data_IF_227268330542
#
_entry.id   IF_227268330542
#
_cell.length_a   1.000
_cell.length_b   1.000
_cell.length_c   1.000
_cell.angle_alpha   90.00
_cell.angle_beta   90.00
_cell.angle_gamma   90.00
#
_symmetry.space_group_name_H-M   'P 1'
#
loop_
_entity.id
_entity.type
_entity.pdbx_description
1 polymer ?
#
# COMPACT_ATOMS: atom_id res chain seq x y z
N UNK A 1 -13.34 11.03 41.91
CA UNK A 1 -12.42 11.50 40.59
C UNK A 1 -11.44 11.16 39.95
N UNK A 2 -11.96 10.71 39.03
CA UNK A 2 -11.17 9.23 37.93
C UNK A 2 -10.93 10.23 36.77
N UNK A 3 -9.47 10.09 36.90
CA UNK A 3 -8.42 10.59 35.36
C UNK A 3 -8.88 9.71 34.55
N UNK A 4 -9.35 10.38 33.26
CA UNK A 4 -9.17 9.28 32.36
C UNK A 4 -7.72 9.95 31.43
N UNK A 5 -7.29 8.49 30.69
CA UNK A 5 -5.80 8.65 30.06
C UNK A 5 -5.45 9.33 29.22
N UNK A 6 -4.91 10.30 28.56
CA UNK A 6 -4.58 11.11 27.09
C UNK A 6 -4.51 10.09 26.43
N UNK A 7 -5.25 10.13 25.17
CA UNK A 7 -4.87 9.66 23.98
C UNK A 7 -3.81 9.42 23.38
N UNK A 8 -3.08 8.96 22.46
CA UNK A 8 -2.16 9.00 22.13
C UNK A 8 -2.03 10.04 20.78
N UNK A 9 -0.96 11.26 19.98
CA UNK A 9 -1.46 11.58 18.48
C UNK A 9 -1.69 11.13 17.19
N UNK A 10 -1.77 9.41 17.54
CA UNK A 10 -2.58 8.80 16.48
C UNK A 10 -3.64 9.27 15.39
N UNK A 11 -4.06 9.40 16.53
CA UNK A 11 -5.72 10.18 15.97
C UNK A 11 -5.70 11.21 15.14
N UNK A 12 -4.52 12.02 15.32
CA UNK A 12 -5.20 13.23 14.34
C UNK A 12 -4.94 12.89 12.57
N UNK A 13 -4.09 12.09 12.43
CA UNK A 13 -3.64 11.58 11.50
C UNK A 13 -4.32 11.18 10.47
N UNK A 14 -5.19 10.45 11.37
CA UNK A 14 -6.57 9.52 10.62
C UNK A 14 -7.82 10.19 9.89
N UNK A 15 -8.39 11.49 10.58
CA UNK A 15 -9.39 12.49 10.49
C UNK A 15 -9.24 13.33 9.42
N UNK A 16 -7.67 12.96 8.58
CA UNK A 16 -6.90 14.25 7.37
C UNK A 16 -7.01 13.03 6.11
N UNK A 17 -7.40 11.94 6.45
CA UNK A 17 -7.69 11.44 5.43
C UNK A 17 -9.04 11.09 4.63
N UNK A 18 -9.94 11.04 5.86
CA UNK A 18 -11.31 11.05 5.46
C UNK A 18 -11.92 12.63 4.78
N UNK A 19 -11.34 13.59 4.71
CA UNK A 19 -11.60 14.65 4.71
C UNK A 19 -11.05 14.91 2.63
N UNK A 20 -9.94 14.14 2.84
CA UNK A 20 -8.97 14.05 1.14
C UNK A 20 -10.05 13.41 0.13
N UNK A 21 -10.64 12.40 0.57
CA UNK A 21 -10.99 11.64 -0.12
C UNK A 21 -12.85 12.43 -1.04
N UNK A 22 -13.56 13.30 -0.83
CA UNK A 22 -14.36 14.44 -0.64
C UNK A 22 -13.88 15.61 -1.55
N UNK A 23 -12.40 16.05 -1.38
CA UNK A 23 -11.74 17.20 -2.49
C UNK A 23 -11.86 16.93 -3.77
N UNK A 24 -11.90 15.85 -4.43
CA UNK A 24 -11.39 15.57 -5.98
C UNK A 24 -12.87 15.48 -6.78
N UNK A 25 -13.43 16.29 -7.16
CA UNK A 25 -14.74 16.15 -8.60
C UNK A 25 -15.66 15.32 -8.55
N UNK A 26 -16.93 16.04 -7.56
CA UNK A 26 -18.07 15.52 -7.64
C UNK A 26 -18.53 16.45 -9.29
N UNK A 27 -18.65 15.55 -10.01
CA UNK A 27 -18.76 16.23 -11.64
C UNK A 27 -20.21 15.23 -11.65
N UNK A 28 -21.58 16.12 -10.69
CA UNK A 28 -23.07 15.65 -11.43
C UNK A 28 -22.74 16.29 -12.51
N UNK A 29 -22.94 15.00 -13.35
CA UNK A 29 -23.00 15.54 -14.74
C UNK A 29 -25.04 14.68 -14.83
N UNK A 30 -25.13 15.91 -15.00
CA UNK A 30 -26.57 16.48 -15.42
C UNK A 30 -26.78 15.85 -16.87
N UNK A 31 -27.86 14.85 -16.74
CA UNK A 31 -28.62 13.78 -17.80
C UNK A 31 -29.56 14.74 -18.74
N UNK A 32 -28.88 15.18 -19.89
CA UNK A 32 -29.13 16.21 -21.14
C UNK A 32 -29.49 14.98 -21.91
N UNK A 33 -31.02 14.55 -21.85
CA UNK A 33 -31.50 13.99 -22.83
C UNK A 33 -31.34 14.35 -24.35
N UNK A 34 -30.97 13.33 -24.91
CA UNK A 34 -30.97 13.52 -26.57
C UNK A 34 -31.32 12.54 -27.35
N UNK A 35 -32.01 12.59 -28.32
CA UNK A 35 -32.42 11.27 -29.02
C UNK A 35 -31.82 10.87 -29.88
N UNK A 36 -31.76 9.28 -30.04
CA UNK A 36 -31.89 8.22 -30.95
C UNK A 36 -31.14 8.78 -32.16
N UNK A 37 -30.01 8.45 -32.20
CA UNK A 37 -29.37 8.69 -33.90
C UNK A 37 -28.30 7.22 -33.93
N UNK A 38 -29.14 6.57 -35.10
CA UNK A 38 -28.86 5.50 -35.64
C UNK A 38 -27.30 5.05 -36.42
N UNK A 39 -25.99 4.62 -36.02
CA UNK A 39 -25.22 4.58 -37.26
C UNK A 39 -24.42 3.42 -36.41
N UNK A 40 -24.85 2.21 -37.26
CA UNK A 40 -23.71 1.24 -37.12
C UNK A 40 -23.37 1.41 -38.94
N UNK A 41 -21.85 1.56 -38.49
CA UNK A 41 -20.46 1.08 -39.22
C UNK A 41 -18.93 0.82 -38.52
N UNK A 42 -18.78 -0.09 -38.38
CA UNK A 42 -17.23 -0.45 -38.37
C UNK A 42 -16.10 -0.09 -39.49
N UNK A 43 -15.59 0.85 -38.61
CA UNK A 43 -13.70 1.09 -39.09
C UNK A 43 -12.56 0.91 -38.77
N UNK A 44 -12.09 0.33 -39.54
CA UNK A 44 -10.41 0.02 -39.13
C UNK A 44 -9.75 1.62 -38.87
N UNK A 45 -9.12 1.32 -38.02
CA UNK A 45 -8.10 2.86 -37.67
C UNK A 45 -6.55 2.44 -37.80
N UNK A 46 -6.30 2.26 -38.58
CA UNK A 46 -4.56 3.03 -38.62
C UNK A 46 -5.11 4.69 -38.38
N UNK A 47 -3.39 4.87 -37.78
CA UNK A 47 -3.61 6.16 -36.54
C UNK A 47 -3.48 7.35 -38.11
N UNK A 48 -3.79 8.63 -38.10
CA UNK A 48 -3.80 9.45 -38.97
C UNK A 48 -2.57 10.56 -38.20
N UNK A 49 -1.75 10.71 -39.03
CA UNK A 49 -0.72 11.74 -38.37
C UNK A 49 -1.12 12.98 -37.69
N UNK A 50 -1.29 13.27 -36.20
CA UNK A 50 -1.63 14.38 -35.50
C UNK A 50 -0.49 15.66 -35.49
N UNK A 51 -1.48 16.50 -36.45
CA UNK A 51 -0.62 17.89 -36.42
C UNK A 51 -1.18 18.81 -34.86
N UNK A 52 -0.26 18.98 -34.33
CA UNK A 52 -0.81 19.20 -32.45
C UNK A 52 -1.03 21.14 -33.44
N UNK A 53 -1.97 21.31 -33.32
CA UNK A 53 -2.57 22.66 -33.37
C UNK A 53 -2.90 22.98 -31.26
N UNK A 54 -2.04 24.10 -31.17
CA UNK A 54 -1.98 24.47 -29.73
C UNK A 54 -3.28 24.87 -29.40
N UNK A 55 -3.82 24.08 -27.98
CA UNK A 55 -5.10 25.11 -27.81
C UNK A 55 -4.70 26.15 -27.02
N UNK A 56 -4.83 27.34 -27.68
CA UNK A 56 -4.74 28.67 -26.96
C UNK A 56 -5.28 28.96 -26.16
N UNK A 57 -5.85 28.82 -25.46
CA UNK A 57 -6.67 29.28 -24.36
C UNK A 57 -6.00 30.87 -23.85
N UNK A 58 -7.05 32.54 -24.41
CA UNK A 58 -6.47 33.31 -24.30
C UNK A 58 -6.24 33.51 -22.84
N UNK A 59 -4.62 34.02 -23.34
CA UNK A 59 -4.23 34.73 -21.23
C UNK A 59 -5.08 35.28 -20.47
N UNK A 60 -5.78 35.84 -21.46
CA UNK A 60 -7.15 36.73 -20.36
C UNK A 60 -7.87 35.58 -19.93
N UNK A 61 -8.49 34.77 -19.88
CA UNK A 61 -9.49 33.67 -19.36
C UNK A 61 -8.60 32.44 -18.63
N UNK A 62 -7.46 32.88 -18.79
CA UNK A 62 -6.11 32.19 -17.73
C UNK A 62 -6.26 32.57 -16.53
N UNK A 63 -5.76 34.28 -16.65
CA UNK A 63 -5.73 35.12 -15.51
C UNK A 63 -7.35 35.39 -14.69
N UNK A 64 -8.08 35.11 -15.44
CA UNK A 64 -9.47 35.51 -15.37
C UNK A 64 -10.40 33.77 -14.08
N UNK A 65 -9.75 32.75 -14.58
CA UNK A 65 -10.08 31.61 -13.44
C UNK A 65 -9.12 31.73 -12.42
N UNK A 66 -7.59 32.09 -12.43
CA UNK A 66 -7.20 32.18 -11.58
C UNK A 66 -7.31 33.34 -10.50
N UNK A 67 -7.66 34.49 -10.97
CA UNK A 67 -8.18 35.65 -10.21
C UNK A 67 -9.74 35.13 -9.21
N UNK A 68 -10.66 34.25 -10.13
CA UNK A 68 -11.74 33.76 -9.34
C UNK A 68 -11.70 32.68 -8.43
N UNK A 69 -10.48 31.86 -8.06
CA UNK A 69 -9.95 30.88 -7.70
C UNK A 69 -9.19 31.64 -6.26
N UNK A 70 -8.78 32.89 -6.17
CA UNK A 70 -8.09 33.56 -5.28
C UNK A 70 -9.39 33.97 -4.31
N UNK A 71 -10.46 34.25 -5.19
CA UNK A 71 -11.67 35.21 -3.90
C UNK A 71 -12.29 34.59 -2.98
N UNK A 72 -12.27 32.97 -3.48
CA UNK A 72 -12.86 31.80 -2.15
C UNK A 72 -12.15 31.51 -0.80
N UNK A 73 -10.52 31.72 -0.86
CA UNK A 73 -9.98 32.11 0.62
C UNK A 73 -10.00 32.96 1.31
N UNK A 74 -10.73 32.62 2.09
CA UNK A 74 -10.65 33.34 3.57
C UNK A 74 -9.88 33.43 4.45
N UNK A 75 -9.24 34.48 5.10
CA UNK A 75 -8.31 33.87 6.01
C UNK A 75 -8.71 33.26 7.42
N UNK A 76 -8.20 32.21 7.37
CA UNK A 76 -8.71 31.34 8.41
C UNK A 76 -7.68 31.67 9.78
N UNK A 77 -8.46 32.43 10.35
CA UNK A 77 -7.74 33.09 12.09
C UNK A 77 -7.52 31.60 12.89
N UNK A 78 -6.53 31.73 12.66
CA UNK A 78 -5.38 30.32 13.59
C UNK A 78 -5.57 31.27 14.90
N UNK A 79 -5.64 30.08 16.25
CA UNK A 79 -5.99 30.71 17.24
C UNK A 79 -4.44 30.36 17.94
N UNK A 80 -3.37 31.32 18.08
CA UNK A 80 -2.34 31.21 18.71
C UNK A 80 -2.38 30.10 20.10
N UNK A 81 -1.78 29.16 20.27
CA UNK A 81 -1.34 28.77 21.17
C UNK A 81 0.07 28.61 21.57
N UNK A 82 -0.01 29.14 22.62
CA UNK A 82 1.45 29.86 23.98
C UNK A 82 2.00 28.38 23.74
N UNK A 83 3.51 28.71 23.17
CA UNK A 83 4.43 27.31 23.25
C UNK A 83 5.46 27.79 24.99
N UNK A 84 4.78 27.12 25.57
CA UNK A 84 5.92 27.04 26.76
C UNK A 84 7.22 26.36 26.81
N UNK A 85 8.24 27.09 27.10
CA UNK A 85 9.53 26.51 27.12
C UNK A 85 10.09 25.69 28.37
N UNK A 86 9.83 24.33 27.63
CA UNK A 86 10.54 23.68 29.06
C UNK A 86 12.10 23.22 28.03
N UNK A 87 13.24 24.19 28.87
CA UNK A 87 14.38 23.93 28.84
C UNK A 87 15.20 23.80 30.06
N UNK A 88 15.73 22.79 30.13
CA UNK A 88 17.11 22.45 31.40
C UNK A 88 16.75 20.86 31.73
N UNK A 89 17.47 19.92 31.61
CA UNK A 89 18.20 19.19 32.25
C UNK A 89 19.32 18.21 31.58
N UNK A 90 20.17 18.50 31.10
CA UNK A 90 21.31 18.21 30.77
C UNK A 90 22.80 18.02 31.96
N UNK A 91 22.29 16.60 32.87
CA UNK A 91 23.32 16.15 33.65
C UNK A 91 24.82 15.20 33.24
N UNK A 92 25.35 15.64 33.29
CA UNK A 92 27.01 15.01 33.00
C UNK A 92 26.95 13.57 33.57
N UNK A 93 28.48 13.25 32.92
CA UNK A 93 29.20 12.15 33.80
C UNK A 93 29.51 10.97 32.48
N UNK A 94 30.69 10.81 32.58
CA UNK A 94 32.19 10.83 32.42
C UNK A 94 33.25 10.50 31.70
N UNK A 95 34.23 10.59 31.22
CA UNK A 95 35.45 9.81 30.31
C UNK A 95 36.12 9.44 30.95
N UNK A 96 36.64 8.02 30.66
CA UNK A 96 37.65 7.22 30.89
C UNK A 96 38.15 6.26 29.83
N UNK A 97 39.50 6.42 29.58
CA UNK A 97 39.91 4.94 28.74
C UNK A 97 40.71 4.70 27.78
N UNK A 98 41.97 5.82 27.33
CA UNK A 98 42.03 5.81 26.45
C UNK A 98 43.86 4.99 26.78
N UNK A 99 43.83 3.18 26.00
CA UNK A 99 44.95 2.21 26.46
C UNK A 99 45.45 2.34 24.77
N UNK A 100 46.71 3.20 24.48
CA UNK A 100 47.39 3.49 23.59
C UNK A 100 47.61 1.94 23.45
N UNK A 101 47.80 0.97 22.07
CA UNK A 101 49.06 0.17 21.42
C UNK A 101 49.46 0.95 20.38
N UNK A 102 50.98 -0.73 20.23
CA UNK A 102 51.97 0.29 19.62
C UNK A 102 51.65 0.08 18.12
N UNK A 103 52.04 0.62 17.50
CA UNK A 103 52.45 0.93 16.00
C UNK A 103 53.41 0.15 15.61
N UNK A 104 53.11 -0.88 14.98
CA UNK A 104 54.28 -2.27 14.45
C UNK A 104 54.29 -2.01 12.21
N UNK A 105 55.09 -2.03 12.00
CA UNK A 105 55.75 -1.23 10.92
C UNK A 105 55.14 -2.20 9.41
N UNK A 106 55.20 -1.17 8.54
CA UNK A 106 55.08 -2.06 7.24
C UNK A 106 55.22 -3.00 6.55
N UNK A 107 54.78 -3.64 6.10
CA UNK A 107 55.05 -4.77 5.08
C UNK A 107 53.94 -4.77 4.20
N UNK A 108 54.63 -4.55 2.97
CA UNK A 108 54.30 -4.75 1.62
C UNK A 108 53.20 -5.87 1.42
N UNK A 109 52.17 -5.86 1.18
CA UNK A 109 51.02 -6.79 1.14
C UNK A 109 50.35 -6.70 -0.60
N UNK A 110 50.53 -7.89 -0.90
CA UNK A 110 49.82 -7.78 -2.44
C UNK A 110 48.13 -7.70 -2.09
N UNK A 111 48.26 -7.83 -3.88
CA UNK A 111 46.62 -7.80 -4.02
C UNK A 111 45.90 -8.75 -3.66
N UNK A 112 45.36 -8.89 -2.61
CA UNK A 112 44.74 -9.79 -1.61
C UNK A 112 43.52 -9.64 -2.76
N UNK A 113 42.93 -10.90 -3.43
CA UNK A 113 41.73 -10.76 -3.98
C UNK A 113 40.16 -10.74 -3.01
N UNK A 114 39.36 -10.58 -3.81
CA UNK A 114 37.91 -10.27 -2.91
C UNK A 114 37.48 -11.23 -2.43
N UNK A 115 37.84 -11.35 -0.69
CA UNK A 115 37.32 -12.34 -0.24
C UNK A 115 35.94 -12.38 -0.25
N UNK A 116 35.36 -13.70 -0.29
CA UNK A 116 34.29 -14.19 -1.17
C UNK A 116 32.87 -13.52 0.71
N UNK A 117 32.27 -12.38 0.05
CA UNK A 117 31.48 -12.01 1.16
C UNK A 117 30.74 -12.88 1.59
N UNK A 118 30.99 -13.75 3.05
CA UNK A 118 30.60 -14.93 3.36
C UNK A 118 28.63 -14.09 3.43
N UNK A 119 28.26 -14.92 2.48
CA UNK A 119 26.28 -14.84 3.06
C UNK A 119 26.16 -14.87 3.64
N UNK A 120 26.14 -14.18 5.24
CA UNK A 120 25.54 -13.98 6.13
C UNK A 120 23.97 -14.38 6.31
N UNK A 121 23.78 -15.96 6.09
CA UNK A 121 22.26 -16.19 6.28
C UNK A 121 21.57 -15.24 7.27
N UNK A 122 21.51 -15.00 6.37
CA UNK A 122 20.46 -13.24 7.00
C UNK A 122 18.96 -13.92 7.49
N UNK A 123 19.11 -13.39 8.66
CA UNK A 123 18.06 -14.47 9.83
C UNK A 123 16.27 -13.97 9.02
N UNK A 124 15.82 -14.70 8.73
CA UNK A 124 14.41 -13.68 8.31
C UNK A 124 14.26 -12.62 8.53
N UNK A 125 13.70 -11.52 7.86
CA UNK A 125 13.14 -10.25 8.67
C UNK A 125 11.05 -10.97 9.08
N UNK A 126 10.75 -10.61 10.19
CA UNK A 126 9.52 -10.60 10.49
C UNK A 126 8.57 -10.39 9.63
N UNK A 127 8.74 -9.27 8.15
CA UNK A 127 8.20 -9.26 7.12
C UNK A 127 8.51 -10.00 5.91
N UNK A 128 9.21 -11.03 6.04
CA UNK A 128 9.72 -12.36 5.42
C UNK A 128 8.49 -13.18 5.45
N UNK A 129 7.83 -13.43 6.86
CA UNK A 129 7.35 -14.28 7.12
C UNK A 129 5.82 -14.50 6.11
N UNK A 130 5.84 -15.57 5.65
CA UNK A 130 4.86 -16.23 4.44
C UNK A 130 4.98 -15.76 3.16
N UNK A 131 6.26 -15.80 2.71
CA UNK A 131 6.49 -15.41 1.47
C UNK A 131 6.00 -16.78 0.59
N UNK A 132 5.70 -17.01 -0.46
CA UNK A 132 5.64 -15.54 -1.34
C UNK A 132 3.86 -14.79 -1.15
N UNK A 133 3.25 -15.23 -0.46
CA UNK A 133 1.78 -15.41 -0.89
C UNK A 133 0.97 -14.40 0.52
N UNK A 134 1.70 -14.67 1.13
CA UNK A 134 1.32 -13.80 2.20
C UNK A 134 2.35 -12.54 3.34
N UNK A 135 3.57 -12.80 2.77
CA UNK A 135 4.52 -11.89 2.91
C UNK A 135 4.02 -10.41 3.17
N UNK A 136 4.98 -9.62 3.65
CA UNK A 136 4.66 -8.22 4.00
C UNK A 136 5.09 -7.63 2.68
N UNK A 137 4.96 -6.04 2.42
CA UNK A 137 5.18 -5.50 1.45
C UNK A 137 7.03 -5.81 1.06
N UNK A 138 7.56 -5.79 -0.16
CA UNK A 138 9.01 -6.02 -0.13
C UNK A 138 10.35 -4.68 0.09
N UNK A 139 11.27 -4.44 1.25
CA UNK A 139 11.88 -3.62 1.54
C UNK A 139 12.53 -2.94 0.54
N UNK A 140 12.54 -1.59 0.13
CA UNK A 140 12.81 -1.23 -0.42
C UNK A 140 14.65 -0.78 -0.22
N UNK A 141 14.78 -0.06 1.02
CA UNK A 141 15.58 -0.37 1.35
C UNK A 141 16.87 -1.48 1.08
N UNK A 142 16.75 -2.90 1.33
CA UNK A 142 16.93 -3.90 1.58
C UNK A 142 17.44 -4.80 0.22
N UNK A 143 16.51 -4.06 -0.71
CA UNK A 143 16.79 -3.97 -2.54
C UNK A 143 17.90 -3.39 -3.02
N UNK A 144 18.33 -1.76 -1.78
CA UNK A 144 19.20 -1.11 -2.70
C UNK A 144 20.20 -1.40 -1.65
N UNK A 145 20.54 -2.45 -0.68
CA UNK A 145 21.60 -2.66 0.02
C UNK A 145 21.93 -2.13 1.01
N UNK A 146 20.93 -1.04 1.49
CA UNK A 146 21.14 -0.29 3.03
C UNK A 146 19.82 -0.40 3.78
N UNK A 147 19.32 -1.77 4.03
CA UNK A 147 18.62 -1.63 5.35
C UNK A 147 19.20 -1.60 6.67
N UNK A 148 18.54 -0.68 7.09
CA UNK A 148 19.57 -0.63 8.60
C UNK A 148 18.65 -1.14 9.59
N UNK A 149 17.32 -1.68 9.72
CA UNK A 149 16.82 -2.71 10.27
C UNK A 149 17.23 -3.92 10.69
N UNK A 150 17.93 -4.18 9.95
CA UNK A 150 18.43 -5.80 9.59
C UNK A 150 17.35 -6.85 9.92
N UNK A 151 17.29 -7.60 10.59
CA UNK A 151 16.40 -8.81 11.28
C UNK A 151 15.12 -8.11 12.01
N UNK A 152 15.18 -7.13 12.45
CA UNK A 152 14.24 -6.55 12.87
C UNK A 152 12.95 -5.32 11.76
N UNK A 153 13.67 -5.55 10.57
CA UNK A 153 12.50 -5.10 9.55
C UNK A 153 11.31 -5.80 9.36
N UNK A 154 10.02 -5.01 9.41
CA UNK A 154 8.80 -5.55 9.22
C UNK A 154 8.76 -5.68 8.23
N UNK A 155 9.48 -5.12 6.84
CA UNK A 155 9.19 -5.85 5.28
C UNK A 155 10.15 -6.55 4.95
N UNK A 156 9.79 -7.42 4.30
CA UNK A 156 10.17 -8.34 3.19
C UNK A 156 11.54 -8.19 3.01
N UNK A 157 12.43 -9.24 2.94
CA UNK A 157 13.73 -9.16 2.58
C UNK A 157 13.90 -9.93 1.48
N UNK A 158 13.07 -10.68 1.17
CA UNK A 158 12.95 -11.99 0.46
C UNK A 158 13.07 -11.36 -1.23
N UNK A 159 13.81 -11.91 -1.98
CA UNK A 159 13.73 -11.63 -3.45
C UNK A 159 12.02 -11.84 -4.30
N UNK A 160 11.43 -10.60 -4.32
CA UNK A 160 10.35 -10.68 -5.15
C UNK A 160 10.59 -10.44 -6.94
N UNK A 161 9.29 -10.93 -7.46
CA UNK A 161 9.58 -11.01 -8.76
C UNK A 161 9.14 -9.44 -8.68
N UNK A 162 9.54 -8.76 -10.21
CA UNK A 162 10.25 -7.64 -10.18
C UNK A 162 8.98 -6.79 -10.19
N UNK A 163 7.48 -7.19 -10.57
CA UNK A 163 6.30 -6.25 -10.32
C UNK A 163 5.32 -7.00 -9.99
N UNK A 164 5.23 -6.98 -9.03
CA UNK A 164 3.42 -7.17 -8.64
C UNK A 164 2.51 -6.66 -9.43
N UNK A 165 1.47 -7.63 -10.14
CA UNK A 165 0.55 -6.86 -10.96
C UNK A 165 -0.27 -5.80 -10.52
N UNK A 166 -0.04 -4.95 -10.94
CA UNK A 166 -0.83 -3.65 -11.14
C UNK A 166 -2.26 -3.29 -11.61
N UNK A 167 -3.36 -3.59 -10.82
CA UNK A 167 -4.22 -3.29 -11.07
C UNK A 167 -4.76 -1.88 -12.29
N UNK A 168 -4.97 -2.23 -13.87
CA UNK A 168 -5.46 -1.10 -14.57
C UNK A 168 -6.02 0.36 -14.31
N UNK A 169 -6.10 1.26 -14.80
CA UNK A 169 -6.98 2.13 -14.66
C UNK A 169 -8.35 1.97 -14.67
N UNK A 170 -8.78 1.26 -15.70
CA UNK A 170 -10.53 0.85 -15.20
C UNK A 170 -10.64 0.03 -14.32
N UNK A 171 -9.80 -0.94 -14.07
CA UNK A 171 -9.72 -1.79 -12.79
C UNK A 171 -9.88 -1.57 -11.44
N UNK A 172 -9.48 -0.16 -11.33
CA UNK A 172 -9.46 0.51 -10.26
C UNK A 172 -9.94 1.34 -10.16
N UNK A 173 -11.34 1.89 -10.90
CA UNK A 173 -12.19 2.72 -11.02
C UNK A 173 -13.43 1.64 -11.08
N UNK A 174 -13.38 -0.07 -11.40
CA UNK A 174 -14.85 -0.74 -11.47
C UNK A 174 -14.40 -1.45 -9.49
N UNK A 175 -13.35 -1.48 -9.40
CA UNK A 175 -13.31 -1.73 -7.75
C UNK A 175 -13.94 -0.54 -6.64
N UNK A 176 -13.83 0.54 -6.99
CA UNK A 176 -14.01 1.66 -6.40
C UNK A 176 -15.68 1.75 -6.43
N UNK A 177 -16.16 1.23 -7.61
CA UNK A 177 -17.60 0.83 -7.31
C UNK A 177 -18.30 0.04 -6.91
N UNK A 178 -17.37 -0.76 -6.90
CA UNK A 178 -18.31 -2.12 -6.34
C UNK A 178 -18.37 -2.09 -4.55
N UNK A 179 -19.33 -2.21 -4.18
CA UNK A 179 -19.56 -2.07 -2.53
C UNK A 179 -18.40 -2.85 -1.59
N UNK A 180 -17.97 -2.78 -0.28
CA UNK A 180 -17.56 -3.55 0.20
C UNK A 180 -17.80 -4.89 0.47
N UNK A 181 -18.90 -5.33 0.32
CA UNK A 181 -19.26 -6.29 0.36
C UNK A 181 -19.28 -7.24 -1.06
N UNK A 182 -19.58 -6.77 -1.95
CA UNK A 182 -19.27 -7.41 -3.54
C UNK A 182 -17.79 -7.42 -3.82
N UNK A 183 -16.81 -6.72 -2.81
CA UNK A 183 -15.96 -6.90 -2.73
C UNK A 183 -14.58 -8.31 -2.39
N UNK A 184 -15.32 -8.09 -0.85
CA UNK A 184 -15.16 -9.32 -0.17
C UNK A 184 -15.60 -10.47 -0.50
N UNK A 185 -16.71 -10.76 -1.33
CA UNK A 185 -16.92 -11.71 -2.26
C UNK A 185 -15.92 -12.18 -2.92
N UNK A 186 -15.75 -11.16 -3.67
CA UNK A 186 -14.81 -11.44 -4.89
C UNK A 186 -13.30 -11.82 -4.38
N UNK A 187 -13.19 -10.95 -3.70
CA UNK A 187 -11.88 -11.67 -2.53
C UNK A 187 -11.77 -13.12 -2.17
N UNK A 188 -12.99 -13.61 -1.25
CA UNK A 188 -12.98 -14.71 -1.00
C UNK A 188 -12.80 -15.58 -1.99
N UNK A 189 -13.64 -15.89 -3.05
CA UNK A 189 -13.26 -16.79 -3.88
C UNK A 189 -12.04 -16.68 -4.19
N UNK A 190 -11.43 -15.95 -4.65
CA UNK A 190 -9.82 -16.17 -4.93
C UNK A 190 -8.70 -16.39 -3.82
N UNK A 191 -8.86 -16.45 -2.61
CA UNK A 191 -8.32 -16.57 -1.26
C UNK A 191 -8.49 -17.99 -1.24
N UNK A 192 -9.59 -18.32 -1.51
CA UNK A 192 -10.22 -19.77 -1.51
C UNK A 192 -9.43 -20.61 -2.89
N UNK A 193 -9.33 -20.31 -3.96
CA UNK A 193 -8.73 -20.68 -4.78
C UNK A 193 -7.03 -20.67 -4.69
N UNK A 194 -6.66 -19.96 -4.26
CA UNK A 194 -5.53 -19.95 -3.77
C UNK A 194 -4.87 -20.84 -2.71
N UNK A 195 -5.52 -20.70 -1.79
CA UNK A 195 -5.49 -21.67 -0.97
C UNK A 195 -5.45 -23.39 -1.07
N UNK A 196 -6.00 -23.66 -2.27
CA UNK A 196 -6.74 -24.84 -2.44
C UNK A 196 -5.82 -25.87 -2.29
N UNK A 197 -4.31 -25.42 -3.79
CA UNK A 197 -3.03 -26.41 -3.49
C UNK A 197 -2.09 -26.38 -2.13
N UNK A 198 -2.56 -25.65 -1.17
CA UNK A 198 -2.09 -25.05 -0.13
C UNK A 198 -1.83 -26.50 1.00
N UNK A 199 -0.69 -26.42 2.06
CA UNK A 199 -0.90 -27.56 2.70
C UNK A 199 -2.70 -27.36 3.78
N UNK A 200 -3.16 -28.17 4.98
CA UNK A 200 -4.04 -28.63 5.04
C UNK A 200 -3.58 -27.68 6.59
N UNK A 201 -2.49 -27.35 6.75
CA UNK A 201 -1.93 -26.56 7.84
C UNK A 201 -2.19 -24.90 7.52
N UNK A 202 -1.82 -24.27 6.51
CA UNK A 202 -1.73 -23.47 5.99
C UNK A 202 -3.49 -23.25 5.58
N UNK A 203 -4.52 -23.82 5.57
CA UNK A 203 -5.96 -23.75 5.11
C UNK A 203 -6.32 -23.66 6.48
N UNK A 204 -6.16 -24.18 7.62
CA UNK A 204 -6.49 -24.18 9.07
C UNK A 204 -5.90 -22.81 9.59
N UNK A 205 -4.70 -21.84 9.18
CA UNK A 205 -4.68 -20.73 9.49
C UNK A 205 -5.30 -20.10 8.55
N UNK A 206 -5.21 -19.86 7.83
CA UNK A 206 -6.52 -18.95 6.94
C UNK A 206 -8.22 -19.09 7.20
N UNK A 207 -8.82 -20.05 8.16
CA UNK A 207 -9.53 -20.08 8.16
C UNK A 207 -10.46 -18.89 8.88
N UNK A 208 -9.52 -18.48 9.91
CA UNK A 208 -10.16 -17.12 10.11
C UNK A 208 -10.36 -15.92 9.45
N UNK A 209 -9.06 -16.06 8.11
CA UNK A 209 -9.83 -14.54 7.33
C UNK A 209 -10.54 -15.06 6.26
N UNK A 210 -11.04 -16.04 5.52
CA UNK A 210 -12.26 -17.25 5.11
C UNK A 210 -13.71 -16.83 5.65
N UNK A 211 -13.48 -16.42 7.12
CA UNK A 211 -14.43 -16.48 7.69
C UNK A 211 -15.32 -14.77 7.94
N UNK A 212 -14.04 -14.12 8.28
CA UNK A 212 -14.24 -12.97 8.27
C UNK A 212 -14.71 -12.16 7.03
N UNK A 213 -14.26 -12.46 5.68
CA UNK A 213 -14.59 -12.00 4.45
C UNK A 213 -16.05 -12.90 4.13
N UNK A 214 -16.14 -13.95 4.85
CA UNK A 214 -17.49 -14.56 4.38
C UNK A 214 -18.25 -13.82 5.32
N UNK A 215 -18.12 -13.10 6.29
CA UNK A 215 -19.10 -12.68 7.27
C UNK A 215 -19.52 -11.18 6.38
N UNK A 216 -18.69 -11.09 6.04
CA UNK A 216 -18.75 -9.43 5.18
C UNK A 216 -19.41 -9.68 3.39
N UNK A 217 -18.95 -10.41 3.27
CA UNK A 217 -19.48 -11.10 1.76
C UNK A 217 -21.37 -11.64 2.31
N UNK A 218 -21.57 -12.08 3.12
CA UNK A 218 -22.90 -12.35 3.59
C UNK A 218 -24.54 -11.48 3.54
N UNK A 219 -23.69 -9.91 3.46
CA UNK A 219 -24.77 -9.17 3.12
C UNK A 219 -24.28 -8.51 1.76
N UNK A 220 -23.58 -9.14 0.68
CA UNK A 220 -23.66 -8.88 -0.62
C UNK A 220 -25.08 -9.19 -1.46
N UNK A 221 -25.75 -8.24 -1.57
CA UNK A 221 -26.15 -8.96 -3.20
C UNK A 221 -25.60 -9.77 -4.41
N UNK A 222 -25.95 -10.25 -5.49
CA UNK A 222 -25.00 -11.10 -6.74
C UNK A 222 -24.20 -9.58 -6.69
N UNK A 223 -22.84 -9.85 -7.45
CA UNK A 223 -22.49 -8.58 -7.85
C UNK A 223 -22.78 -8.78 -9.57
N UNK A 224 -23.29 -6.84 -9.44
CA UNK A 224 -23.59 -6.43 -10.62
C UNK A 224 -22.95 -5.74 -11.54
N UNK A 225 -21.66 -7.16 -11.69
CA UNK A 225 -20.33 -6.95 -12.85
C UNK A 225 -21.16 -7.59 -14.39
N UNK A 226 -20.46 -6.99 -15.66
CA UNK A 226 -20.17 -7.67 -16.42
C UNK A 226 -19.60 -8.82 -15.78
N UNK A 227 -20.13 -10.29 -16.71
CA UNK A 227 -18.88 -11.18 -16.34
C UNK A 227 -18.09 -11.09 -16.82
N UNK A 228 -17.69 -10.09 -18.34
CA UNK A 228 -16.37 -10.07 -19.06
C UNK A 228 -15.09 -8.99 -17.83
N UNK A 229 -15.64 -8.31 -17.57
CA UNK A 229 -15.08 -7.71 -16.42
C UNK A 229 -14.52 -8.20 -15.04
N UNK A 230 -15.44 -9.13 -14.44
CA UNK A 230 -15.26 -9.80 -13.46
C UNK A 230 -13.57 -11.33 -14.13
N UNK A 231 -13.83 -11.89 -15.03
CA UNK A 231 -12.59 -12.48 -15.29
C UNK A 231 -11.67 -11.88 -16.07
N UNK A 232 -12.20 -10.16 -16.41
CA UNK A 232 -10.40 -9.31 -16.36
C UNK A 232 -9.95 -9.45 -15.01
N UNK A 233 -10.54 -9.11 -13.87
CA UNK A 233 -10.20 -8.96 -12.60
C UNK A 233 -9.80 -10.04 -12.01
N UNK A 234 -10.13 -11.18 -11.95
CA UNK A 234 -10.02 -12.03 -11.41
C UNK A 234 -8.54 -13.09 -12.45
N UNK A 235 -7.95 -12.48 -13.74
CA UNK A 235 -7.17 -12.89 -14.16
C UNK A 235 -5.75 -12.10 -13.65
N UNK A 236 -6.14 -10.92 -13.27
CA UNK A 236 -5.11 -9.98 -12.78
C UNK A 236 -5.06 -10.09 -10.85
N UNK A 237 -6.09 -10.92 -10.48
CA UNK A 237 -5.73 -10.97 -8.69
C UNK A 237 -5.05 -12.12 -9.42
N UNK A 238 -5.30 -13.39 -10.00
CA UNK A 238 -4.18 -14.56 -10.65
C UNK A 238 -2.53 -13.92 -10.30
N UNK A 239 -2.14 -13.11 -10.46
CA UNK A 239 -0.73 -12.13 -10.40
C UNK A 239 -0.46 -11.77 -9.12
N UNK A 240 -1.45 -11.60 -8.43
CA UNK A 240 -1.01 -10.46 -7.37
C UNK A 240 -1.01 -11.33 -5.68
N UNK A 241 0.30 -11.89 -4.61
CA UNK A 241 0.09 -12.10 -4.16
C UNK A 241 -1.83 -11.20 -2.62
N UNK A 242 -1.82 -12.35 -2.03
CA UNK A 242 -3.20 -12.19 -0.98
C UNK A 242 -2.85 -10.66 -0.30
N UNK A 243 -1.49 -10.64 0.31
CA UNK A 243 -1.26 -9.54 1.07
C UNK A 243 -1.77 -8.09 -0.08
N UNK A 244 -1.21 -8.25 -1.32
CA UNK A 244 -1.74 -6.77 -1.94
C UNK A 244 -2.92 -7.08 -2.40
N UNK A 245 -4.07 -8.15 -2.49
CA UNK A 245 -5.28 -7.89 -2.69
C UNK A 245 -6.11 -7.63 -1.60
N UNK A 246 -5.62 -7.97 -0.49
CA UNK A 246 -6.39 -7.59 0.71
C UNK A 246 -6.13 -5.72 0.94
N UNK A 247 -4.84 -5.42 0.88
CA UNK A 247 -4.47 -3.81 0.70
C UNK A 247 -4.14 -3.46 2.01
N UNK A 248 -4.55 -2.26 2.17
CA UNK A 248 -4.61 -1.02 3.25
C UNK A 248 -6.02 -1.77 4.15
N UNK A 249 -7.08 -2.12 3.88
CA UNK A 249 -8.21 -1.94 4.47
C UNK A 249 -8.16 -2.99 5.85
N UNK A 250 -7.13 -3.60 5.82
CA UNK A 250 -6.37 -4.21 7.42
C UNK A 250 -6.38 -3.03 8.23
N UNK A 251 -6.65 -1.74 7.79
CA UNK A 251 -6.85 -0.94 8.77
C UNK A 251 -7.69 -0.28 9.62
N UNK A 252 -9.00 -1.01 8.72
CA UNK A 252 -10.23 -0.79 9.33
C UNK A 252 -10.91 -2.07 9.71
N UNK A 253 -10.30 -3.21 9.75
CA UNK A 253 -10.87 -4.87 10.52
C UNK A 253 -9.68 -5.15 11.16
N UNK A 254 -9.50 -4.96 12.59
CA UNK A 254 -8.74 -5.80 13.45
C UNK A 254 -8.34 -7.19 12.89
N UNK A 255 -9.85 -7.57 12.78
CA UNK A 255 -10.10 -9.40 13.03
C UNK A 255 -9.22 -9.54 11.23
N UNK A 256 -9.31 -8.82 10.62
CA UNK A 256 -8.39 -9.29 8.88
C UNK A 256 -7.19 -9.36 9.88
N UNK A 257 -6.55 -8.23 10.14
CA UNK A 257 -5.01 -7.83 10.60
C UNK A 257 -4.52 -9.37 11.17
N UNK A 258 -5.12 -9.21 12.12
CA UNK A 258 -5.40 -10.35 13.01
C UNK A 258 -4.54 -12.08 12.43
N UNK A 259 -5.99 -11.90 11.66
CA UNK A 259 -5.85 -13.12 10.72
C UNK A 259 -5.07 -13.57 9.96
N UNK A 260 -4.42 -12.37 9.42
CA UNK A 260 -3.25 -12.36 8.17
C UNK A 260 -1.84 -12.74 9.00
N UNK A 261 -1.97 -12.15 10.31
CA UNK A 261 -0.91 -11.97 11.16
C UNK A 261 -0.57 -13.62 11.92
N UNK A 262 -1.65 -14.56 11.88
CA UNK A 262 -1.80 -15.78 12.44
C UNK A 262 -1.33 -16.75 11.70
N UNK A 263 -1.95 -15.95 10.30
CA UNK A 263 -1.64 -17.11 8.69
C UNK A 263 0.10 -16.79 8.64
N UNK A 264 0.89 -15.59 8.25
CA UNK A 264 1.99 -15.31 8.37
C UNK A 264 2.78 -16.58 9.18
N UNK A 265 2.43 -16.66 10.22
CA UNK A 265 3.00 -17.54 11.63
C UNK A 265 3.30 -19.02 11.03
N UNK A 266 1.74 -19.29 10.83
CA UNK A 266 1.98 -20.32 10.56
C UNK A 266 2.74 -21.18 9.11
N UNK A 267 2.89 -20.42 8.10
CA UNK A 267 3.98 -20.61 6.93
C UNK A 267 5.32 -20.89 7.49
N UNK A 268 5.65 -20.11 8.67
CA UNK A 268 7.04 -20.73 8.95
C UNK A 268 7.03 -21.78 9.55
N UNK A 269 6.23 -22.48 10.47
CA UNK A 269 6.69 -23.58 10.77
C UNK A 269 6.34 -24.99 9.88
N UNK A 270 5.85 -24.20 8.81
CA UNK A 270 5.92 -26.04 7.44
C UNK A 270 7.50 -25.82 6.74
N UNK A 271 7.97 -24.89 7.37
CA UNK A 271 9.47 -24.89 6.37
C UNK A 271 11.04 -25.16 7.10
N UNK A 272 10.56 -25.71 8.32
CA UNK A 272 11.72 -25.55 9.48
C UNK A 272 10.80 -27.37 9.55
#
# INVERSE_FOLDING_TARGET
>A
MTFLPHLPALQRIRLSRETYSKTFIDASVEEVDSPLGDCSRRSCSAPPGRAEEPFLVSEEEYLNNLTEMLKDTSPVSMPSTDISPCLMALSELSPAGLAASPVSPAGEEEPTAPSPRLSLQLLPSPGTLGHPEVCRRPCMHFQLGHCMNGSDCNFCHAAHPEKAAKLDKKQRMLLQTLSNQEFSAMILQYVQQRLAPASEAAKVAAADLIECLREKAAEASLPTLLEREQKNLQKTFARMNVSNLIGDEDSYVPRISMAMEKLRWNFLTEEI
#
